data_IF_689841096237
#
_entry.id   IF_689841096237
#
_cell.length_a   1.000
_cell.length_b   1.000
_cell.length_c   1.000
_cell.angle_alpha   90.00
_cell.angle_beta   90.00
_cell.angle_gamma   90.00
#
_symmetry.space_group_name_H-M   'P 1'
#
loop_
_entity.id
_entity.type
_entity.pdbx_description
1 polymer ?
#
# COMPACT_ATOMS: atom_id res chain seq x y z
N UNK A 1 -47.54 -19.01 -21.26
CA UNK A 1 -46.27 -18.26 -22.20
C UNK A 1 -45.70 -17.05 -21.60
N UNK A 2 -45.17 -17.10 -20.73
CA UNK A 2 -43.64 -16.62 -20.33
C UNK A 2 -43.38 -15.16 -20.03
N UNK A 3 -43.60 -14.38 -19.12
CA UNK A 3 -42.90 -13.45 -18.24
C UNK A 3 -41.25 -13.91 -18.63
N UNK A 4 -40.56 -12.71 -19.71
CA UNK A 4 -39.58 -12.96 -19.31
C UNK A 4 -38.90 -11.48 -18.80
N UNK A 5 -38.98 -11.14 -17.24
CA UNK A 5 -38.23 -10.49 -16.94
C UNK A 5 -37.12 -10.38 -17.10
N UNK A 6 -36.32 -9.75 -18.24
CA UNK A 6 -34.92 -9.28 -18.06
C UNK A 6 -34.14 -8.58 -16.68
N UNK A 7 -33.32 -9.50 -15.71
CA UNK A 7 -32.93 -9.25 -14.60
C UNK A 7 -31.68 -8.08 -15.06
N UNK A 8 -32.60 -6.70 -14.81
CA UNK A 8 -31.09 -5.41 -14.73
C UNK A 8 -30.06 -5.88 -14.10
N UNK A 9 -29.08 -6.26 -14.97
CA UNK A 9 -27.52 -6.81 -14.05
C UNK A 9 -27.19 -5.64 -12.96
N UNK A 10 -26.78 -5.45 -12.18
CA UNK A 10 -26.14 -4.30 -11.01
C UNK A 10 -24.98 -3.30 -12.38
N UNK A 11 -25.48 -2.03 -12.70
CA UNK A 11 -24.80 -1.41 -13.08
C UNK A 11 -23.51 -0.82 -12.11
N UNK A 12 -22.76 -2.21 -11.78
CA UNK A 12 -21.15 -1.29 -10.75
C UNK A 12 -21.05 0.00 -11.63
N UNK A 13 -20.95 0.80 -10.96
CA UNK A 13 -20.34 2.28 -10.96
C UNK A 13 -18.74 1.93 -11.65
N UNK A 14 -18.78 1.82 -12.98
CA UNK A 14 -17.36 1.76 -12.99
C UNK A 14 -16.28 3.51 -12.51
N UNK A 15 -16.10 3.63 -12.35
CA UNK A 15 -15.23 4.82 -12.33
C UNK A 15 -14.57 4.59 -13.68
N UNK A 16 -14.37 5.84 -14.22
CA UNK A 16 -13.59 5.63 -15.70
C UNK A 16 -11.89 5.43 -15.58
N UNK A 17 -11.76 4.79 -16.31
CA UNK A 17 -10.16 3.75 -15.65
C UNK A 17 -9.03 5.14 -16.23
N UNK A 18 -8.37 5.29 -15.47
CA UNK A 18 -7.30 6.23 -15.56
C UNK A 18 -6.24 5.37 -16.31
N UNK A 19 -5.53 6.27 -17.41
CA UNK A 19 -4.19 5.74 -18.06
C UNK A 19 -3.55 5.98 -17.31
N UNK A 20 -2.48 5.35 -17.00
CA UNK A 20 -1.14 5.24 -16.67
C UNK A 20 0.02 5.03 -17.84
N UNK A 21 0.60 6.49 -17.19
CA UNK A 21 1.82 6.75 -18.25
C UNK A 21 2.72 6.03 -17.79
N UNK A 22 3.46 4.92 -19.34
CA UNK A 22 4.46 4.09 -19.16
C UNK A 22 5.16 4.52 -19.80
N UNK A 23 6.29 5.59 -19.34
CA UNK A 23 7.68 5.84 -19.88
C UNK A 23 8.08 4.67 -20.86
N UNK A 24 8.49 5.06 -21.84
CA UNK A 24 9.45 3.50 -22.90
C UNK A 24 10.89 3.96 -21.68
N UNK A 25 11.29 2.98 -21.24
CA UNK A 25 12.21 2.80 -20.42
C UNK A 25 12.12 3.00 -18.58
N UNK A 26 11.05 3.35 -18.76
CA UNK A 26 10.64 3.17 -16.93
C UNK A 26 9.98 1.76 -16.57
N UNK A 27 10.75 0.96 -15.67
CA UNK A 27 9.67 -0.44 -15.17
C UNK A 27 8.35 -0.62 -14.62
N UNK A 28 7.96 0.90 -13.64
CA UNK A 28 7.02 0.75 -13.24
C UNK A 28 6.11 1.88 -13.98
N UNK A 29 4.58 1.89 -13.30
CA UNK A 29 3.69 3.71 -13.73
C UNK A 29 3.06 3.52 -12.09
N UNK A 30 2.97 4.79 -11.97
CA UNK A 30 1.64 5.34 -10.86
C UNK A 30 0.80 5.88 -10.83
N UNK A 31 -0.22 5.34 -10.29
CA UNK A 31 -1.44 5.97 -10.69
C UNK A 31 -1.53 6.99 -8.89
N UNK A 32 -1.61 8.53 -9.43
CA UNK A 32 -1.33 9.35 -8.66
C UNK A 32 -2.74 10.38 -8.36
N UNK A 33 -3.67 9.85 -9.04
CA UNK A 33 -4.69 10.37 -9.13
C UNK A 33 -6.56 9.33 -8.73
N UNK A 34 -6.18 8.31 -8.53
CA UNK A 34 -7.16 7.17 -7.49
C UNK A 34 -7.95 7.95 -6.30
N UNK A 35 -9.13 8.29 -6.48
CA UNK A 35 -10.05 8.12 -5.60
C UNK A 35 -11.07 7.31 -5.40
N UNK A 36 -11.98 7.59 -4.37
CA UNK A 36 -13.27 6.61 -4.52
C UNK A 36 -14.19 7.97 -3.48
N UNK A 37 -15.66 7.85 -4.46
CA UNK A 37 -16.46 8.88 -3.59
C UNK A 37 -17.00 8.47 -2.44
N UNK A 38 -17.55 9.11 -1.73
CA UNK A 38 -18.54 8.98 -0.61
C UNK A 38 -19.90 8.65 -0.75
N UNK A 39 -20.36 8.76 -2.39
CA UNK A 39 -21.54 7.98 -3.04
C UNK A 39 -21.34 6.28 -3.07
N UNK A 40 -20.12 6.21 -3.14
CA UNK A 40 -20.00 4.72 -3.53
C UNK A 40 -20.09 3.66 -1.77
N UNK A 41 -20.85 3.04 -1.75
CA UNK A 41 -21.49 2.40 0.01
C UNK A 41 -20.43 0.98 -0.16
N UNK A 42 -19.66 0.60 -1.08
CA UNK A 42 -18.49 -0.98 -0.99
C UNK A 42 -17.70 -0.93 0.23
N UNK A 43 -17.65 -1.71 1.10
CA UNK A 43 -16.96 -1.98 2.67
C UNK A 43 -15.86 -2.18 2.01
N UNK A 44 -15.04 -2.31 0.71
CA UNK A 44 -14.02 -2.86 0.23
C UNK A 44 -13.87 -2.91 -1.33
N UNK A 45 -13.20 -3.11 -1.77
CA UNK A 45 -12.67 -2.65 -3.64
C UNK A 45 -11.56 -3.12 -4.03
N UNK A 46 -11.61 -3.70 -5.18
CA UNK A 46 -10.46 -4.16 -5.52
C UNK A 46 -9.78 -3.09 -6.85
N UNK A 47 -8.08 -2.79 -6.98
CA UNK A 47 -7.87 -1.85 -8.22
C UNK A 47 -7.71 -3.20 -9.68
N UNK A 48 -8.69 -2.56 -10.59
CA UNK A 48 -8.11 -3.58 -12.02
C UNK A 48 -6.96 -2.56 -12.48
N UNK A 49 -6.28 -3.42 -13.56
CA UNK A 49 -5.30 -2.65 -14.16
C UNK A 49 -5.72 -3.52 -15.73
N UNK A 50 -5.71 -2.99 -16.48
CA UNK A 50 -6.20 -3.48 -18.01
C UNK A 50 -4.84 -2.82 -18.29
N UNK A 51 -4.15 -4.13 -19.09
CA UNK A 51 -3.05 -3.74 -20.02
C UNK A 51 -3.31 -4.00 -21.31
N UNK A 52 -3.06 -3.44 -22.41
CA UNK A 52 -3.03 -3.31 -23.39
C UNK A 52 -1.79 -2.98 -24.63
N UNK A 53 -1.07 -3.50 -25.66
CA UNK A 53 0.05 -3.13 -26.34
C UNK A 53 -0.23 -1.41 -27.02
N UNK A 54 0.42 -0.48 -26.85
CA UNK A 54 0.21 0.63 -27.81
C UNK A 54 0.68 -0.37 -29.06
N UNK A 55 0.01 -0.54 -30.19
CA UNK A 55 0.17 -0.71 -31.61
C UNK A 55 -0.66 0.37 -32.41
N UNK A 56 0.28 0.99 -33.56
CA UNK A 56 -0.40 1.78 -34.25
C UNK A 56 -1.29 1.53 -35.19
N UNK A 57 -1.41 -0.09 -35.25
CA UNK A 57 -2.38 -0.78 -35.94
C UNK A 57 -3.52 -0.98 -35.89
N UNK A 58 -4.93 -0.92 -36.79
CA UNK A 58 -5.94 -1.32 -35.94
C UNK A 58 -6.32 -2.56 -35.28
N UNK A 59 -5.53 -2.98 -34.34
CA UNK A 59 -5.92 -4.34 -33.34
C UNK A 59 -4.81 -4.19 -32.37
N UNK A 60 -4.51 -3.38 -30.98
CA UNK A 60 -4.21 -3.33 -30.35
C UNK A 60 -4.41 -4.35 -29.64
N UNK A 61 -3.14 -5.38 -29.17
CA UNK A 61 -2.96 -6.93 -29.22
C UNK A 61 -3.39 -6.48 -27.15
N UNK A 62 -4.26 -7.05 -27.11
CA UNK A 62 -4.98 -6.91 -25.35
C UNK A 62 -4.13 -8.36 -24.73
N UNK A 63 -3.57 -7.70 -23.86
CA UNK A 63 -2.92 -8.76 -22.38
C UNK A 63 -3.41 -8.86 -21.37
N UNK A 64 -4.33 -8.46 -20.90
CA UNK A 64 -5.34 -9.36 -19.61
C UNK A 64 -5.75 -8.18 -18.99
N UNK A 65 -6.56 -8.70 -17.73
CA UNK A 65 -7.09 -7.53 -16.97
C UNK A 65 -6.40 -8.18 -15.47
N UNK A 66 -5.86 -7.43 -14.52
CA UNK A 66 -4.84 -7.51 -13.28
C UNK A 66 -5.26 -6.92 -12.30
N UNK A 67 -6.14 -8.41 -10.95
CA UNK A 67 -6.76 -7.59 -10.06
C UNK A 67 -5.85 -7.18 -9.00
N UNK A 68 -6.15 -6.49 -8.05
CA UNK A 68 -4.99 -6.44 -6.87
C UNK A 68 -5.59 -7.09 -5.67
N UNK A 69 -4.68 -7.04 -4.83
CA UNK A 69 -5.69 -7.70 -3.32
C UNK A 69 -6.60 -6.50 -2.69
N UNK A 70 -7.56 -7.21 -2.25
CA UNK A 70 -8.95 -6.54 -1.21
C UNK A 70 -8.75 -5.31 -1.03
N UNK A 71 -9.16 -4.10 -0.75
CA UNK A 71 -8.60 -2.60 -0.20
C UNK A 71 -9.78 -2.58 0.55
N UNK A 72 -9.73 -2.21 2.13
CA UNK A 72 -10.97 -1.81 3.34
C UNK A 72 -10.90 -0.20 2.70
N UNK A 73 -11.91 0.00 2.16
CA UNK A 73 -12.47 1.53 2.06
C UNK A 73 -12.80 2.42 3.96
N UNK A 74 -12.27 3.52 4.12
CA UNK A 74 -12.46 3.40 5.61
C UNK A 74 -12.70 5.02 5.20
N UNK A 75 -13.42 5.56 6.18
CA UNK A 75 -13.76 7.13 5.89
C UNK A 75 -12.53 8.30 6.80
N UNK A 76 -12.47 7.98 8.21
CA UNK A 76 -11.08 8.67 8.46
C UNK A 76 -10.64 7.78 9.52
N UNK A 77 -9.11 8.12 9.83
CA UNK A 77 -8.40 7.58 10.60
C UNK A 77 -8.96 7.88 12.51
N UNK A 78 -9.12 6.45 12.88
CA UNK A 78 -9.32 7.39 14.45
C UNK A 78 -9.31 7.96 15.53
N UNK A 79 -9.25 8.94 15.72
CA UNK A 79 -8.40 9.82 16.76
C UNK A 79 -8.45 9.09 17.98
N UNK A 80 -9.55 8.25 18.33
CA UNK A 80 -9.74 7.24 19.80
C UNK A 80 -8.87 6.02 19.63
N UNK A 81 -7.81 5.69 21.12
CA UNK A 81 -7.24 4.61 21.20
C UNK A 81 -7.78 3.61 20.78
N UNK A 82 -7.11 3.00 20.03
CA UNK A 82 -7.42 1.58 19.32
C UNK A 82 -7.62 0.41 20.36
N UNK A 83 -9.08 -0.31 20.48
CA UNK A 83 -8.98 -1.60 20.93
C UNK A 83 -8.40 -2.60 20.29
N UNK A 84 -7.35 -3.22 21.04
CA UNK A 84 -7.28 -4.74 20.67
C UNK A 84 -8.29 -6.00 19.43
N UNK A 85 -9.39 -5.79 20.74
CA UNK A 85 -10.76 -6.05 19.98
C UNK A 85 -11.33 -6.26 18.74
N UNK A 86 -11.02 -4.67 18.24
CA UNK A 86 -10.93 -4.33 16.73
C UNK A 86 -9.88 -4.91 15.84
N UNK A 87 -9.09 -5.27 16.31
CA UNK A 87 -7.92 -5.18 15.51
C UNK A 87 -7.07 -4.82 13.87
N UNK A 88 -8.03 -6.32 13.83
CA UNK A 88 -7.98 -6.64 12.02
C UNK A 88 -7.83 -5.99 10.75
N UNK A 89 -8.10 -4.74 11.28
CA UNK A 89 -8.23 -4.35 9.73
C UNK A 89 -7.70 -2.53 10.23
N UNK A 90 -7.56 -2.49 11.60
CA UNK A 90 -6.77 -1.14 11.69
C UNK A 90 -5.47 -1.28 12.57
N UNK A 91 -4.85 -1.99 12.61
CA UNK A 91 -4.00 -2.61 13.21
C UNK A 91 -3.03 -3.06 12.76
N UNK A 92 -1.55 -2.68 13.04
CA UNK A 92 -0.27 -2.91 12.34
C UNK A 92 0.08 -4.64 12.77
N UNK A 93 0.27 -5.61 12.33
CA UNK A 93 0.65 -6.94 12.82
C UNK A 93 2.17 -6.95 12.80
N UNK A 94 3.06 -7.81 13.93
CA UNK A 94 4.25 -7.80 13.66
C UNK A 94 4.32 -8.68 12.18
N UNK A 95 5.63 -8.26 11.36
CA UNK A 95 6.04 -9.23 10.18
C UNK A 95 4.80 -8.56 8.61
N UNK A 96 4.20 -7.80 8.86
CA UNK A 96 3.41 -7.02 7.94
C UNK A 96 4.01 -6.31 7.15
N UNK A 97 3.69 -5.81 6.02
CA UNK A 97 4.17 -5.06 4.94
C UNK A 97 4.01 -3.63 5.25
N UNK A 98 4.57 -2.75 5.24
CA UNK A 98 3.74 -1.10 5.62
C UNK A 98 4.81 -0.03 4.73
N UNK A 99 4.37 1.07 4.24
CA UNK A 99 5.15 1.90 3.55
C UNK A 99 5.04 3.45 4.32
N UNK A 100 6.02 3.83 4.39
CA UNK A 100 6.25 5.07 5.50
C UNK A 100 6.11 6.36 4.28
N UNK A 101 5.77 7.52 4.53
CA UNK A 101 5.91 8.77 4.16
C UNK A 101 5.40 9.92 5.09
N UNK A 102 6.17 10.98 4.37
CA UNK A 102 6.14 12.13 5.04
C UNK A 102 5.25 13.41 4.03
N UNK A 103 4.40 14.04 4.97
CA UNK A 103 3.98 14.99 4.00
C UNK A 103 4.01 16.90 4.55
N UNK A 104 4.61 17.63 4.26
CA UNK A 104 4.83 18.89 4.79
C UNK A 104 3.59 19.81 5.05
N UNK A 105 2.94 20.31 5.65
CA UNK A 105 2.10 20.97 5.42
C UNK A 105 1.05 20.77 5.02
N UNK A 106 0.17 19.13 5.49
CA UNK A 106 -0.50 18.64 4.01
C UNK A 106 -0.74 19.05 2.28
N UNK A 107 0.88 19.29 1.95
CA UNK A 107 0.47 19.44 0.35
C UNK A 107 0.84 18.46 -0.13
N UNK A 108 0.12 18.12 -0.91
CA UNK A 108 0.58 16.66 -2.34
C UNK A 108 2.02 16.67 -2.71
N UNK A 109 2.51 17.96 -3.28
CA UNK A 109 3.93 18.09 -3.78
C UNK A 109 5.00 18.00 -3.38
N UNK A 110 4.96 17.66 -1.74
CA UNK A 110 5.66 18.00 -0.50
C UNK A 110 5.68 16.36 0.30
N UNK A 111 5.17 15.12 -0.23
CA UNK A 111 4.84 14.01 -0.13
C UNK A 111 6.50 13.10 -0.42
N UNK A 112 6.64 13.27 0.47
CA UNK A 112 8.26 12.30 0.28
C UNK A 112 7.97 10.51 0.72
N UNK A 113 8.14 9.60 0.25
CA UNK A 113 8.22 7.89 0.92
C UNK A 113 9.40 7.65 0.91
N UNK A 114 9.47 6.88 2.34
CA UNK A 114 11.03 6.17 2.57
C UNK A 114 10.76 5.04 1.17
N UNK A 115 11.76 4.68 0.51
CA UNK A 115 11.98 4.19 -0.33
C UNK A 115 13.72 3.33 0.01
N UNK A 116 13.96 2.45 -0.82
CA UNK A 116 15.68 2.04 -0.45
C UNK A 116 16.05 1.98 -2.25
N UNK A 117 16.90 3.01 -2.69
CA UNK A 117 17.86 3.24 -4.10
C UNK A 117 18.00 1.65 -4.52
N UNK A 118 18.26 1.65 -6.18
CA UNK A 118 18.88 0.60 -6.68
C UNK A 118 20.30 0.54 -5.87
N UNK A 119 21.10 2.03 -5.74
CA UNK A 119 22.27 1.69 -4.78
C UNK A 119 22.41 1.19 -3.22
N UNK A 120 20.99 0.60 -2.70
CA UNK A 120 20.69 -0.01 -1.66
C UNK A 120 20.81 0.73 -0.52
N UNK A 121 20.70 2.22 -0.87
CA UNK A 121 20.75 3.56 0.23
C UNK A 121 19.19 4.00 0.47
N UNK A 122 18.86 4.10 1.91
CA UNK A 122 17.78 4.51 2.39
C UNK A 122 16.84 6.03 1.56
N UNK A 123 16.72 6.33 1.06
CA UNK A 123 16.24 7.82 0.85
C UNK A 123 14.79 8.22 0.88
N UNK A 124 14.29 9.56 0.73
CA UNK A 124 13.31 9.92 0.83
C UNK A 124 12.62 10.39 -1.05
N UNK A 125 12.15 9.37 -1.21
CA UNK A 125 11.66 9.49 -2.69
C UNK A 125 10.42 9.86 -3.26
N UNK A 126 10.35 10.81 -3.95
CA UNK A 126 8.82 11.91 -4.33
C UNK A 126 8.24 11.47 -5.43
N UNK A 127 8.95 9.65 -6.14
CA UNK A 127 8.53 9.38 -6.90
C UNK A 127 8.41 8.04 -7.06
N UNK A 128 8.62 7.83 -5.92
CA UNK A 128 8.57 5.41 -5.45
C UNK A 128 7.99 5.58 -3.99
N UNK A 129 7.54 4.42 -3.60
CA UNK A 129 7.71 4.31 -2.51
C UNK A 129 8.61 2.87 -2.23
N UNK A 130 8.89 2.56 -0.82
CA UNK A 130 9.56 1.31 -0.34
C UNK A 130 8.21 0.41 0.30
N UNK A 131 8.31 -0.74 -0.13
CA UNK A 131 7.57 -1.82 1.01
C UNK A 131 8.43 -2.10 1.89
N UNK A 132 8.01 -2.21 3.34
CA UNK A 132 8.91 -2.60 4.78
C UNK A 132 8.28 -3.55 5.79
N UNK A 133 8.86 -4.67 5.42
CA UNK A 133 8.40 -5.39 7.11
C UNK A 133 8.93 -4.62 8.21
N UNK A 134 7.68 -4.70 8.84
CA UNK A 134 7.48 -4.13 10.35
C UNK A 134 7.38 -5.24 11.02
N UNK A 135 8.77 -5.46 12.32
CA UNK A 135 9.16 -6.51 13.20
C UNK A 135 9.22 -5.82 14.25
N UNK A 136 8.28 -6.38 15.20
CA UNK A 136 8.70 -6.39 17.05
C UNK A 136 9.28 -7.34 17.54
N UNK A 137 10.35 -6.49 18.42
CA UNK A 137 11.50 -7.20 18.46
C UNK A 137 11.27 -7.30 20.11
N UNK A 138 11.72 -8.29 20.67
CA UNK A 138 11.98 -7.82 22.41
C UNK A 138 13.34 -7.91 22.80
N UNK A 139 13.09 -6.60 23.97
CA UNK A 139 13.88 -5.59 24.77
C UNK A 139 14.72 -6.40 25.78
N UNK A 140 15.28 -7.64 25.12
CA UNK A 140 16.47 -8.28 25.64
C UNK A 140 17.49 -7.43 24.70
N UNK A 141 18.36 -6.30 25.37
CA UNK A 141 19.29 -5.58 25.08
C UNK A 141 19.50 -5.91 23.34
N UNK A 142 18.82 -5.11 22.63
CA UNK A 142 18.89 -4.85 21.21
C UNK A 142 20.57 -4.54 20.82
N UNK A 143 21.47 -5.77 20.74
CA UNK A 143 22.70 -5.65 20.22
C UNK A 143 22.65 -4.61 18.98
N UNK A 144 23.04 -3.45 18.95
CA UNK A 144 22.64 -2.28 18.18
C UNK A 144 23.33 -2.98 16.51
N UNK A 145 24.45 -3.63 16.45
CA UNK A 145 25.19 -3.78 15.30
C UNK A 145 24.84 -5.50 14.73
N UNK A 146 23.71 -6.14 15.81
CA UNK A 146 23.10 -7.12 15.20
C UNK A 146 22.73 -7.69 14.32
N UNK A 147 22.63 -8.30 13.17
CA UNK A 147 21.85 -8.42 11.98
C UNK A 147 20.88 -9.53 12.52
N UNK A 148 20.53 -10.36 13.05
CA UNK A 148 20.11 -11.39 13.92
C UNK A 148 19.07 -10.68 15.06
N UNK A 149 17.95 -10.87 15.15
CA UNK A 149 16.71 -10.56 15.49
C UNK A 149 15.22 -11.37 15.78
N UNK A 150 15.53 -11.44 17.64
CA UNK A 150 14.27 -12.11 17.86
C UNK A 150 12.80 -11.45 17.47
N UNK A 151 11.78 -12.02 16.32
CA UNK A 151 10.81 -11.74 16.20
C UNK A 151 9.79 -11.53 17.11
N UNK A 152 8.96 -11.05 17.52
CA UNK A 152 7.51 -11.00 18.28
C UNK A 152 6.42 -10.90 17.60
N UNK A 153 5.51 -12.21 17.95
CA UNK A 153 3.92 -12.19 17.08
C UNK A 153 3.02 -10.91 17.92
N UNK A 154 2.35 -10.40 17.33
CA UNK A 154 1.27 -9.40 18.24
C UNK A 154 1.08 -8.22 16.97
N UNK A 155 0.57 -7.32 17.76
CA UNK A 155 0.23 -6.26 17.03
C UNK A 155 1.17 -4.85 17.76
N UNK A 156 1.56 -4.03 16.65
CA UNK A 156 2.93 -2.84 17.11
C UNK A 156 1.71 -1.93 18.14
N UNK A 157 2.51 -1.75 18.97
CA UNK A 157 2.17 -0.59 19.83
C UNK A 157 2.95 0.59 20.02
N UNK A 158 2.34 1.72 20.69
CA UNK A 158 3.36 3.08 20.36
C UNK A 158 4.21 2.48 21.58
N UNK A 159 5.49 3.03 21.40
CA UNK A 159 6.24 2.78 22.91
C UNK A 159 7.17 1.04 22.18
N UNK A 160 7.02 0.72 21.28
CA UNK A 160 7.30 -0.72 21.20
C UNK A 160 8.61 -0.44 20.33
N UNK A 161 10.07 -1.25 20.33
CA UNK A 161 10.95 -1.46 19.58
C UNK A 161 10.19 -2.40 18.64
N UNK A 162 11.00 -1.33 17.51
CA UNK A 162 10.85 -2.36 16.31
C UNK A 162 12.02 -2.29 15.17
N UNK A 163 11.87 -3.30 14.32
CA UNK A 163 12.73 -2.99 13.42
C UNK A 163 12.19 -3.06 11.79
N UNK A 164 12.32 -2.15 10.98
CA UNK A 164 11.89 -2.01 9.57
C UNK A 164 12.82 -2.78 8.53
N UNK A 165 12.66 -3.67 7.69
CA UNK A 165 13.12 -4.48 6.30
C UNK A 165 12.44 -4.26 5.49
N UNK A 166 13.42 -3.70 4.16
CA UNK A 166 12.80 -3.55 3.10
C UNK A 166 12.96 -5.04 2.35
N UNK A 167 11.49 -4.92 1.92
CA UNK A 167 10.76 -6.43 1.60
C UNK A 167 11.39 -7.03 -0.11
N UNK A 168 12.24 -5.79 -0.16
CA UNK A 168 13.40 -6.34 -1.74
C UNK A 168 14.32 -6.28 -1.37
N UNK A 169 14.87 -4.93 -1.08
CA UNK A 169 16.42 -5.40 -1.04
C UNK A 169 17.20 -6.17 0.24
N UNK A 170 16.31 -6.77 1.10
CA UNK A 170 16.56 -7.04 2.68
C UNK A 170 17.27 -6.10 3.59
N UNK A 171 17.53 -4.65 3.16
CA UNK A 171 17.95 -3.51 3.67
C UNK A 171 17.63 -3.18 5.12
N UNK A 172 17.75 -3.19 6.04
CA UNK A 172 17.22 -2.74 7.09
C UNK A 172 17.28 -1.30 8.33
N UNK A 173 16.63 -0.96 9.13
CA UNK A 173 17.00 0.79 9.22
C UNK A 173 17.35 0.23 10.68
N UNK A 174 18.05 1.08 11.57
CA UNK A 174 18.09 0.88 13.00
C UNK A 174 16.91 0.07 13.84
N UNK A 175 17.28 -0.08 14.77
CA UNK A 175 16.16 -0.34 16.54
C UNK A 175 15.60 0.93 16.26
N UNK A 176 13.89 0.85 15.97
CA UNK A 176 13.58 2.42 16.52
C UNK A 176 12.14 1.91 17.37
N UNK A 177 11.76 2.82 18.43
CA UNK A 177 10.81 3.17 19.04
C UNK A 177 9.58 4.02 18.15
N UNK A 178 9.15 2.97 18.28
CA UNK A 178 7.49 3.23 17.55
C UNK A 178 6.90 4.68 18.62
N UNK A 179 6.77 6.03 18.10
CA UNK A 179 6.24 7.21 18.79
C UNK A 179 4.98 7.42 17.86
N UNK A 180 4.07 8.40 18.78
CA UNK A 180 3.23 8.70 18.47
C UNK A 180 3.04 10.33 17.85
#
# INVERSE_FOLDING_TARGET
NDNNGSPSGNITQSSEMQHLPFDNGKRFGAAKTLFISDSDKRKHINLNVKMMYTADFRDSPYIGMFESRKIKVISKPSKKKQSVKNAESVCIQSGTKIALFNRLRSQNVSTRFLHVDERNQFEASSHEWGSFYIHLVDNEEPCMESTTFSVKEGFVQYGSTVKLVCSVTNQSLPYMVSFR
#
